data_IF_912669132425
#
_entry.id   IF_912669132425
#
_cell.length_a   1.000
_cell.length_b   1.000
_cell.length_c   1.000
_cell.angle_alpha   90.00
_cell.angle_beta   90.00
_cell.angle_gamma   90.00
#
_symmetry.space_group_name_H-M   'P 1'
#
loop_
_entity.id
_entity.type
_entity.pdbx_description
1 polymer ?
#
# COMPACT_ATOMS: atom_id res chain seq x y z
N UNK A 1 -3.21 -4.85 16.59
CA UNK A 1 -3.74 -4.32 15.68
C UNK A 1 -2.76 -4.33 14.48
N UNK A 2 -3.34 -4.04 13.93
CA UNK A 2 -2.71 -4.14 11.82
C UNK A 2 -2.67 -2.67 11.34
N UNK A 3 -1.88 -2.64 10.71
CA UNK A 3 -1.68 -1.15 10.30
C UNK A 3 -1.14 -1.21 8.20
N UNK A 4 -1.48 -0.79 7.71
CA UNK A 4 -1.39 -0.69 6.38
C UNK A 4 0.02 0.32 5.82
N UNK A 5 0.73 -0.10 5.82
CA UNK A 5 1.70 0.70 4.57
C UNK A 5 2.02 0.28 3.29
N UNK A 6 1.78 1.93 2.31
CA UNK A 6 1.77 2.16 0.77
C UNK A 6 3.25 2.69 0.73
N UNK A 7 3.87 1.79 -0.25
CA UNK A 7 5.39 2.03 -1.00
C UNK A 7 5.03 2.00 -2.65
N UNK A 8 5.25 2.76 -2.46
CA UNK A 8 5.92 3.55 -4.11
C UNK A 8 7.32 3.70 -4.51
N UNK A 9 7.85 2.77 -5.52
CA UNK A 9 9.12 2.94 -5.35
C UNK A 9 8.94 3.59 -7.55
N UNK A 10 9.79 4.78 -7.45
CA UNK A 10 10.12 5.04 -9.18
C UNK A 10 10.81 3.81 -9.73
N UNK A 11 11.32 2.68 -10.58
CA UNK A 11 11.59 1.49 -11.31
C UNK A 11 12.43 2.56 -11.86
N UNK A 12 13.10 3.79 -12.19
CA UNK A 12 13.55 4.45 -13.09
C UNK A 12 15.16 5.33 -12.52
N UNK A 13 14.55 5.97 -11.23
CA UNK A 13 15.51 6.27 -10.18
C UNK A 13 15.52 5.61 -8.93
N UNK A 14 14.99 4.33 -9.10
CA UNK A 14 15.30 3.70 -7.43
C UNK A 14 14.29 4.52 -6.71
N UNK A 15 13.61 5.83 -6.57
CA UNK A 15 13.42 6.37 -5.50
C UNK A 15 11.87 5.47 -5.11
N UNK A 16 12.43 6.12 -3.84
CA UNK A 16 11.11 5.19 -2.40
C UNK A 16 10.53 5.77 -1.54
N UNK A 17 9.24 5.96 -1.94
CA UNK A 17 8.31 6.57 -0.92
C UNK A 17 7.34 5.92 -0.37
N UNK A 18 7.16 6.08 1.13
CA UNK A 18 6.63 5.47 1.65
C UNK A 18 5.46 6.32 2.73
N UNK A 19 3.99 5.72 2.44
CA UNK A 19 2.51 6.30 2.89
C UNK A 19 2.02 5.22 3.89
N UNK A 20 2.05 5.74 5.29
CA UNK A 20 1.53 5.35 6.47
C UNK A 20 0.02 5.60 6.59
N UNK A 21 -1.08 4.19 6.41
CA UNK A 21 -2.32 4.63 6.61
C UNK A 21 -2.23 4.89 8.01
N UNK A 22 -3.18 6.24 7.96
CA UNK A 22 -3.91 6.48 9.48
C UNK A 22 -4.40 5.10 9.93
N UNK A 23 -5.43 4.19 9.76
CA UNK A 23 -6.22 3.95 9.87
C UNK A 23 -5.59 2.57 10.98
N UNK A 24 -6.30 2.26 11.59
CA UNK A 24 -5.75 1.50 13.03
C UNK A 24 -6.78 -0.32 12.26
N UNK A 25 -6.52 -1.40 11.93
CA UNK A 25 -7.52 -2.65 11.95
C UNK A 25 -7.25 -3.45 12.98
N UNK A 26 -8.42 -4.05 13.52
CA UNK A 26 -8.31 -4.76 14.34
C UNK A 26 -8.06 -6.28 14.32
N UNK A 27 -8.90 -6.49 12.59
CA UNK A 27 -8.39 -7.84 11.87
C UNK A 27 -7.27 -7.95 11.28
N UNK A 28 -6.07 -8.82 11.03
CA UNK A 28 -5.27 -8.91 9.54
C UNK A 28 -5.45 -9.48 8.40
N UNK A 29 -6.76 -9.85 8.29
CA UNK A 29 -7.53 -10.37 6.77
C UNK A 29 -8.44 -9.12 6.75
N UNK A 30 -9.13 -8.04 7.60
CA UNK A 30 -9.49 -6.46 6.95
C UNK A 30 -8.42 -6.03 6.78
N UNK A 31 -7.28 -5.94 7.13
CA UNK A 31 -6.44 -5.40 6.48
C UNK A 31 -5.83 -5.42 5.58
N UNK A 32 -5.55 -6.76 5.45
CA UNK A 32 -5.10 -7.44 3.86
C UNK A 32 -5.96 -7.12 2.09
N UNK A 33 -7.44 -7.65 2.85
CA UNK A 33 -8.67 -7.05 2.02
C UNK A 33 -8.67 -5.31 1.79
N UNK A 34 -8.51 -4.23 2.36
CA UNK A 34 -8.55 -2.95 2.05
C UNK A 34 -6.86 -2.65 1.62
N UNK A 35 -5.56 -3.07 1.67
CA UNK A 35 -4.60 -3.36 1.03
C UNK A 35 -4.64 -3.76 -0.36
N UNK A 36 -5.18 -4.63 -0.80
CA UNK A 36 -5.45 -5.25 -1.79
C UNK A 36 -6.45 -4.57 -2.73
N UNK A 37 -7.62 -3.97 -1.83
CA UNK A 37 -8.42 -2.65 -2.89
C UNK A 37 -7.40 -1.32 -2.87
N UNK A 38 -7.16 -0.96 -2.28
CA UNK A 38 -5.79 0.11 -2.50
C UNK A 38 -4.72 -0.01 -3.83
N UNK A 39 -4.29 -1.51 -3.85
CA UNK A 39 -3.77 -1.56 -5.10
C UNK A 39 -4.26 -1.55 -6.45
N UNK A 40 -5.43 -2.73 -6.22
CA UNK A 40 -6.61 -2.68 -7.32
C UNK A 40 -6.97 -1.50 -7.86
N UNK A 41 -7.39 0.00 -6.89
CA UNK A 41 -7.30 1.26 -7.50
C UNK A 41 -6.66 2.29 -7.82
N UNK A 42 -5.36 1.84 -7.67
CA UNK A 42 -3.73 2.80 -8.31
C UNK A 42 -3.69 1.83 -9.47
N UNK A 43 -3.72 0.14 -9.70
CA UNK A 43 -3.67 -0.21 -10.68
C UNK A 43 -4.50 0.17 -11.63
N UNK A 44 -6.10 0.10 -11.47
CA UNK A 44 -6.65 0.49 -12.56
C UNK A 44 -7.06 1.52 -13.07
N UNK A 45 -6.78 2.76 -12.16
CA UNK A 45 -6.91 4.23 -12.12
C UNK A 45 -6.21 4.88 -12.75
N UNK A 46 -4.18 4.16 -13.02
CA UNK A 46 -3.32 4.29 -13.76
C UNK A 46 -3.95 4.94 -14.73
N UNK A 47 -3.90 6.33 -15.33
CA UNK A 47 -4.59 6.88 -17.03
C UNK A 47 -3.07 6.36 -17.45
N UNK A 48 -1.96 6.25 -16.92
CA UNK A 48 -0.59 5.49 -17.77
C UNK A 48 -0.31 4.54 -17.13
N UNK A 49 0.70 3.88 -17.91
CA UNK A 49 2.26 2.82 -17.31
C UNK A 49 3.39 3.56 -16.74
N UNK A 50 2.92 4.31 -15.33
CA UNK A 50 3.57 5.07 -14.94
C UNK A 50 5.22 4.33 -14.26
N UNK A 51 6.36 4.44 -14.36
CA UNK A 51 7.52 4.09 -13.95
C UNK A 51 7.27 3.64 -12.36
N UNK A 52 6.39 3.54 -11.58
CA UNK A 52 5.73 2.67 -10.31
C UNK A 52 5.59 2.11 -10.07
N UNK A 53 6.50 1.13 -9.26
CA UNK A 53 6.05 0.14 -8.63
C UNK A 53 5.36 0.36 -7.15
N UNK A 54 3.95 -0.14 -7.22
CA UNK A 54 2.95 0.19 -6.04
C UNK A 54 3.33 -1.23 -4.99
N UNK A 55 3.20 -0.86 -4.19
CA UNK A 55 3.48 -2.46 -2.73
C UNK A 55 2.32 -1.72 -1.25
N UNK A 56 1.87 -2.43 -1.06
CA UNK A 56 0.69 -2.68 -0.06
C UNK A 56 1.00 -3.72 0.80
N UNK A 57 1.66 -3.50 2.41
CA UNK A 57 2.13 -3.93 3.39
C UNK A 57 0.98 -3.53 4.28
N UNK A 58 0.77 -4.94 4.99
CA UNK A 58 0.13 -5.60 6.40
C UNK A 58 1.06 -5.77 7.42
N UNK A 59 1.26 -4.54 8.53
CA UNK A 59 2.22 -4.71 9.00
C UNK A 59 1.03 -5.05 10.83
N UNK A 60 1.58 -6.24 11.49
CA UNK A 60 0.93 -6.17 13.05
C UNK A 60 1.88 -5.38 13.79
N UNK A 61 0.57 -4.41 14.60
CA UNK A 61 1.35 -3.60 15.21
C UNK A 61 1.01 -4.12 16.76
N UNK A 62 2.19 -4.14 17.50
CA UNK A 62 1.86 -4.45 18.37
C UNK A 62 1.71 -3.55 19.97
N UNK A 63 0.37 -3.52 20.75
CA UNK A 63 0.42 -2.40 21.55
C UNK A 63 1.74 -2.16 22.86
#
# INVERSE_FOLDING_TARGET
MYKIVFTVRNVLTGEVRNYGNAERYKSGGKAAKEARRMINFVTCNGRYRDDNEYTATVFKVKK
#
